data_IF_957223788474
#
_entry.id   IF_957223788474
#
_cell.length_a   1.000
_cell.length_b   1.000
_cell.length_c   1.000
_cell.angle_alpha   90.00
_cell.angle_beta   90.00
_cell.angle_gamma   90.00
#
_symmetry.space_group_name_H-M   'P 1'
#
loop_
_entity.id
_entity.type
_entity.pdbx_description
1 polymer ?
#
# COMPACT_ATOMS: atom_id res chain seq x y z
N UNK A 1 -9.19 18.89 5.40
CA UNK A 1 -9.08 17.84 5.25
C UNK A 1 -9.34 16.89 6.00
N UNK A 2 -10.93 16.16 5.67
CA UNK A 2 -11.14 14.30 6.12
C UNK A 2 -10.76 13.47 6.25
N UNK A 3 -10.12 13.08 7.30
CA UNK A 3 -9.25 11.58 6.82
C UNK A 3 -10.10 10.69 6.82
N UNK A 4 -10.54 10.05 5.69
CA UNK A 4 -11.09 9.00 5.16
C UNK A 4 -10.60 7.79 5.55
N UNK A 5 -11.27 7.00 6.00
CA UNK A 5 -11.13 5.63 6.78
C UNK A 5 -11.12 4.61 5.84
N UNK A 6 -10.71 3.57 5.93
CA UNK A 6 -10.87 2.18 4.70
C UNK A 6 -12.68 1.30 5.02
N UNK A 7 -13.34 1.71 6.29
CA UNK A 7 -14.74 1.39 7.02
C UNK A 7 -15.46 2.00 5.98
N UNK A 8 -15.50 3.40 6.18
CA UNK A 8 -16.02 4.55 5.54
C UNK A 8 -16.14 4.72 3.82
N UNK A 9 -14.78 4.29 3.45
CA UNK A 9 -14.92 3.79 1.57
C UNK A 9 -15.50 2.14 1.26
N UNK A 10 -15.76 1.45 2.53
CA UNK A 10 -16.44 -0.24 1.98
C UNK A 10 -18.06 0.54 1.94
N UNK A 11 -18.14 0.87 2.73
CA UNK A 11 -19.66 1.83 3.27
C UNK A 11 -20.29 2.43 2.21
N UNK A 12 -19.46 3.80 1.72
CA UNK A 12 -19.92 4.83 0.91
C UNK A 12 -19.67 4.01 -0.51
N UNK A 13 -18.83 3.43 -0.74
CA UNK A 13 -18.39 3.08 -2.25
C UNK A 13 -18.32 1.22 -2.33
N UNK A 14 -19.48 0.46 -2.21
CA UNK A 14 -19.11 -0.85 -1.98
C UNK A 14 -19.24 -1.66 -3.23
N UNK A 15 -19.52 -0.82 -4.67
CA UNK A 15 -19.03 -1.79 -5.82
C UNK A 15 -17.59 -1.44 -6.28
N UNK A 16 -17.09 -0.32 -5.30
CA UNK A 16 -15.75 0.08 -5.98
C UNK A 16 -14.63 -1.08 -6.25
N UNK A 17 -14.16 -1.15 -7.58
CA UNK A 17 -13.36 -2.02 -8.26
C UNK A 17 -11.61 -1.44 -8.38
N UNK A 18 -11.80 -0.08 -8.29
CA UNK A 18 -10.56 0.47 -8.56
C UNK A 18 -10.42 1.51 -7.38
N UNK A 19 -8.82 1.11 -6.91
CA UNK A 19 -8.49 2.14 -5.30
C UNK A 19 -7.43 2.84 -5.45
N UNK A 20 -7.19 4.04 -5.48
CA UNK A 20 -5.62 4.56 -5.62
C UNK A 20 -5.77 5.21 -4.06
N UNK A 21 -4.40 5.08 -3.60
CA UNK A 21 -4.13 5.91 -2.23
C UNK A 21 -2.52 6.40 -2.27
N UNK A 22 -2.87 7.66 -1.65
CA UNK A 22 -1.23 7.82 -1.70
C UNK A 22 -0.62 8.01 0.29
N UNK A 23 0.33 7.25 0.25
CA UNK A 23 0.81 7.25 1.72
C UNK A 23 1.53 8.69 2.02
N UNK A 24 1.24 9.41 2.84
CA UNK A 24 2.05 10.60 3.55
C UNK A 24 2.20 10.14 4.65
N UNK A 25 3.31 10.76 5.20
CA UNK A 25 4.11 10.24 6.16
C UNK A 25 3.62 11.45 7.91
N UNK A 26 2.44 11.51 7.40
CA UNK A 26 2.04 12.30 8.87
C UNK A 26 2.02 10.97 9.54
N UNK A 27 2.42 11.38 10.90
CA UNK A 27 2.37 10.74 12.03
C UNK A 27 1.56 10.20 12.87
N UNK A 28 0.84 8.78 12.21
CA UNK A 28 -0.76 8.24 12.62
C UNK A 28 -1.22 7.79 11.87
N UNK A 29 -1.22 8.06 10.29
CA UNK A 29 -1.81 7.48 9.25
C UNK A 29 -2.30 6.13 9.33
N UNK A 30 -1.08 5.38 9.38
CA UNK A 30 -1.01 3.80 9.30
C UNK A 30 -2.33 3.27 10.32
N UNK A 31 -2.60 3.68 11.52
CA UNK A 31 -3.10 3.47 12.75
C UNK A 31 -4.69 4.11 11.97
N UNK A 32 -5.13 4.63 11.58
CA UNK A 32 -6.25 5.55 11.26
C UNK A 32 -6.62 4.59 10.01
N UNK A 33 -5.73 4.11 8.83
CA UNK A 33 -6.22 4.07 8.00
C UNK A 33 -6.45 2.33 7.97
N UNK A 34 -5.40 1.64 8.91
CA UNK A 34 -5.57 0.62 8.80
C UNK A 34 -6.88 -0.07 9.90
N UNK A 35 -7.52 1.50 10.85
CA UNK A 35 -8.61 1.31 11.63
C UNK A 35 -9.84 0.30 11.08
N UNK A 36 -10.71 -0.24 11.70
CA UNK A 36 -12.16 -1.09 11.58
C UNK A 36 -11.45 -2.62 11.29
N UNK A 37 -12.55 -3.30 10.58
CA UNK A 37 -12.38 -4.73 10.00
C UNK A 37 -12.97 -4.57 8.90
N UNK A 38 -13.57 -4.08 8.37
CA UNK A 38 -14.54 -3.76 6.77
C UNK A 38 -13.78 -4.19 5.86
N UNK A 39 -14.17 -5.47 4.71
CA UNK A 39 -13.60 -5.54 3.94
C UNK A 39 -13.78 -4.99 2.24
N UNK A 40 -12.55 -4.12 1.54
CA UNK A 40 -12.94 -3.71 0.20
C UNK A 40 -13.32 -5.05 -0.81
N UNK A 41 -14.16 -6.16 -0.30
CA UNK A 41 -14.59 -7.19 -1.06
C UNK A 41 -13.95 -7.09 -2.66
N UNK A 42 -14.69 -5.65 -3.64
CA UNK A 42 -14.72 -5.33 -4.62
C UNK A 42 -13.74 -4.95 -5.68
N UNK A 43 -12.79 -4.43 -4.56
CA UNK A 43 -11.61 -3.79 -5.00
C UNK A 43 -10.90 -4.96 -5.84
N UNK A 44 -10.75 -4.68 -6.92
CA UNK A 44 -9.02 -5.80 -8.10
C UNK A 44 -8.43 -5.08 -8.46
N UNK A 45 -8.60 -3.69 -8.14
CA UNK A 45 -7.16 -3.07 -8.42
C UNK A 45 -6.77 -1.92 -7.45
N UNK A 46 -5.60 -2.22 -6.94
CA UNK A 46 -5.10 -1.38 -5.75
C UNK A 46 -3.80 -0.45 -6.67
N UNK A 47 -3.73 0.77 -6.11
CA UNK A 47 -2.81 1.63 -6.45
C UNK A 47 -2.11 2.33 -5.55
N UNK A 48 -0.90 2.63 -4.97
CA UNK A 48 -0.29 2.94 -3.75
C UNK A 48 1.03 3.88 -4.12
N UNK A 49 0.77 4.87 -3.83
CA UNK A 49 1.92 5.53 -4.11
C UNK A 49 2.40 6.22 -2.96
N UNK A 50 3.80 6.60 -2.88
CA UNK A 50 4.69 7.43 -1.22
C UNK A 50 5.89 8.27 -2.44
N UNK A 51 5.86 9.39 -1.85
CA UNK A 51 7.39 10.07 -2.19
C UNK A 51 8.31 9.66 -1.33
N UNK A 52 8.13 8.73 0.05
CA UNK A 52 9.00 8.11 0.90
C UNK A 52 9.11 6.57 0.65
N UNK A 53 9.93 5.86 0.08
CA UNK A 53 10.08 4.45 1.17
C UNK A 53 10.34 3.98 1.86
N UNK A 54 10.11 3.59 2.71
CA UNK A 54 10.43 2.78 3.93
C UNK A 54 9.65 1.18 4.46
N UNK A 55 10.12 1.15 5.95
CA UNK A 55 9.53 -0.36 6.16
C UNK A 55 8.19 0.25 6.46
N UNK A 56 7.49 1.00 6.77
CA UNK A 56 6.27 1.49 7.29
C UNK A 56 5.58 1.47 6.22
N UNK A 57 5.66 2.25 4.94
CA UNK A 57 5.10 2.04 3.45
C UNK A 57 4.76 0.37 3.20
N UNK A 58 6.20 -0.10 3.39
CA UNK A 58 5.18 -1.90 3.31
C UNK A 58 4.40 -2.52 4.25
N UNK A 59 4.39 -2.11 5.63
CA UNK A 59 3.53 -2.63 6.49
C UNK A 59 2.11 -2.39 6.27
N UNK A 60 2.41 -1.28 5.59
CA UNK A 60 0.67 -0.27 5.23
C UNK A 60 -0.02 -0.90 3.70
N UNK A 61 1.22 -1.62 2.65
CA UNK A 61 0.67 -2.12 1.41
C UNK A 61 0.09 -3.41 1.85
N UNK A 62 1.24 -4.49 2.99
CA UNK A 62 0.75 -5.83 3.76
C UNK A 62 -0.85 -5.73 4.14
N UNK A 63 -0.76 -4.32 5.06
CA UNK A 63 -2.36 -4.09 5.60
C UNK A 63 -3.28 -3.91 4.61
N UNK A 64 -3.44 -3.16 3.53
CA UNK A 64 -4.27 -3.27 2.80
C UNK A 64 -4.58 -4.48 1.83
N UNK A 65 -3.44 -5.21 1.09
CA UNK A 65 -3.57 -6.27 1.04
C UNK A 65 -4.39 -7.50 1.35
N UNK A 66 -4.42 -7.80 2.87
CA UNK A 66 -5.11 -8.27 4.14
C UNK A 66 -7.01 -7.53 3.65
N UNK A 67 -7.01 -6.78 3.44
CA UNK A 67 -8.45 -5.71 3.09
C UNK A 67 -8.95 -5.70 1.82
N UNK A 68 -8.40 -7.04 0.97
CA UNK A 68 -8.98 -6.62 -0.80
C UNK A 68 -8.95 -7.95 -1.01
N UNK A 69 -9.45 -8.79 -0.25
CA UNK A 69 -9.69 -10.35 -1.02
C UNK A 69 -10.09 -10.76 -2.13
N UNK A 70 -10.02 -10.00 -2.94
CA UNK A 70 -10.91 -9.95 -4.47
C UNK A 70 -9.41 -9.38 -5.70
N UNK A 71 -8.30 -8.98 -4.81
CA UNK A 71 -7.37 -8.02 -5.72
C UNK A 71 -6.51 -8.91 -6.61
N UNK A 72 -6.64 -8.49 -7.87
CA UNK A 72 -6.25 -9.25 -8.58
C UNK A 72 -4.89 -8.48 -9.08
N UNK A 73 -4.62 -6.84 -8.92
CA UNK A 73 -3.18 -6.30 -9.35
C UNK A 73 -3.30 -5.16 -8.25
N UNK A 74 -1.89 -5.16 -8.06
CA UNK A 74 -1.05 -4.25 -7.41
C UNK A 74 -0.06 -3.65 -7.83
N UNK A 75 -0.18 -1.90 -7.93
CA UNK A 75 0.52 -1.08 -8.60
C UNK A 75 0.88 -0.17 -7.53
N UNK A 76 2.47 -0.27 -7.15
CA UNK A 76 3.19 0.40 -6.35
C UNK A 76 4.06 1.31 -6.90
N UNK A 77 3.81 2.64 -6.72
CA UNK A 77 4.76 3.73 -7.40
C UNK A 77 5.46 4.35 -5.97
N UNK A 78 6.59 4.62 -6.23
CA UNK A 78 7.18 5.26 -5.11
C UNK A 78 8.93 5.97 -6.18
N UNK A 79 9.04 7.46 -5.06
CA UNK A 79 9.93 7.82 -5.32
C UNK A 79 11.64 7.46 -5.23
N UNK A 80 12.30 6.94 -5.89
CA UNK A 80 13.99 6.69 -5.90
C UNK A 80 14.83 7.69 -6.40
N UNK A 81 15.42 8.29 -4.92
CA UNK A 81 16.54 9.12 -5.31
C UNK A 81 17.78 8.59 -6.12
N UNK A 82 18.35 9.06 -7.27
CA UNK A 82 19.35 8.58 -7.93
C UNK A 82 20.40 8.68 -7.26
N UNK A 83 20.91 9.88 -6.20
CA UNK A 83 21.91 9.69 -4.98
C UNK A 83 21.13 9.02 -4.00
N UNK A 84 22.09 8.04 -3.47
CA UNK A 84 21.84 7.11 -1.80
C UNK A 84 22.79 7.36 -1.16
N UNK A 85 22.28 8.05 0.28
CA UNK A 85 23.36 7.24 1.30
C UNK A 85 23.19 5.86 1.64
N UNK A 86 24.26 5.62 2.48
CA UNK A 86 24.31 4.37 2.97
C UNK A 86 22.72 3.47 3.46
N UNK A 87 22.48 4.48 4.41
CA UNK A 87 21.46 4.51 5.33
C UNK A 87 19.33 4.49 4.42
N UNK A 88 19.68 5.21 3.24
CA UNK A 88 18.87 5.20 2.50
C UNK A 88 18.65 3.97 1.50
N UNK A 89 20.16 2.94 1.32
CA UNK A 89 19.85 2.05 0.78
C UNK A 89 19.61 0.82 1.29
N UNK A 90 20.22 0.51 2.87
CA UNK A 90 19.54 0.00 4.02
C UNK A 90 17.83 -0.32 3.89
N UNK A 91 17.64 0.94 4.12
CA UNK A 91 16.21 0.83 3.78
C UNK A 91 15.73 0.39 2.70
N UNK A 92 15.72 0.56 1.68
CA UNK A 92 15.64 0.19 -0.02
C UNK A 92 15.54 -1.21 0.42
N UNK A 93 16.45 -1.55 0.57
CA UNK A 93 16.90 -3.03 1.00
C UNK A 93 15.81 -4.42 2.05
N UNK A 94 15.45 -3.45 2.49
CA UNK A 94 14.37 -3.78 3.86
C UNK A 94 13.17 -3.69 3.72
N UNK A 95 12.73 -2.60 2.55
CA UNK A 95 11.30 -2.81 1.99
C UNK A 95 11.30 -3.44 0.99
N UNK A 96 12.45 -3.48 -0.09
CA UNK A 96 12.10 -5.01 -1.09
C UNK A 96 12.10 -5.92 -0.54
N UNK A 97 12.80 -6.63 0.47
CA UNK A 97 12.61 -7.73 1.07
C UNK A 97 11.24 -8.16 1.65
N UNK A 98 11.01 -6.74 2.72
CA UNK A 98 9.45 -7.10 2.70
C UNK A 98 8.37 -7.17 1.78
N UNK A 99 8.32 -6.47 0.32
CA UNK A 99 7.69 -6.46 -0.40
C UNK A 99 7.91 -8.00 -1.35
N UNK A 100 8.79 -8.93 -1.36
CA UNK A 100 9.41 -9.99 -1.99
C UNK A 100 8.44 -10.85 -1.01
N UNK A 101 8.39 -10.58 0.16
CA UNK A 101 7.96 -11.29 1.35
C UNK A 101 6.28 -11.26 1.31
N UNK A 102 5.82 -10.41 1.10
CA UNK A 102 4.55 -10.32 0.97
C UNK A 102 3.98 -10.57 -0.67
N UNK A 103 4.88 -10.30 -2.00
CA UNK A 103 4.58 -11.11 -3.28
C UNK A 103 4.46 -12.63 -2.88
N UNK A 104 5.05 -13.47 -2.02
CA UNK A 104 5.05 -15.10 -2.05
C UNK A 104 3.80 -15.06 -0.94
N UNK A 105 3.09 -14.30 -0.12
CA UNK A 105 1.92 -14.83 0.27
C UNK A 105 0.92 -14.61 -0.57
N UNK A 106 0.59 -13.42 -1.14
CA UNK A 106 -0.09 -12.82 -2.30
C UNK A 106 -0.12 -13.44 -3.47
N UNK A 107 0.56 -14.71 -4.33
CA UNK A 107 0.81 -14.89 -5.33
C UNK A 107 -0.19 -15.09 -6.31
N UNK A 108 -1.70 -15.00 -6.06
CA UNK A 108 -2.37 -14.47 -7.20
C UNK A 108 -2.60 -13.09 -7.46
N UNK A 109 -1.94 -12.39 -6.81
CA UNK A 109 -2.25 -10.58 -7.40
C UNK A 109 -0.25 -10.70 -8.02
N UNK A 110 -1.17 -10.14 -9.20
CA UNK A 110 -0.10 -9.12 -10.05
C UNK A 110 0.63 -8.08 -9.52
N UNK A 111 1.97 -8.10 -8.99
CA UNK A 111 2.65 -6.78 -8.71
C UNK A 111 3.19 -6.13 -9.31
N UNK A 112 3.00 -4.72 -9.94
CA UNK A 112 3.55 -3.94 -11.00
C UNK A 112 4.84 -2.43 -9.86
N UNK A 113 5.73 -2.69 -10.17
CA UNK A 113 5.88 -1.10 -9.68
C UNK A 113 6.50 0.18 -10.53
N UNK A 114 6.28 1.21 -10.40
CA UNK A 114 6.05 2.59 -10.94
C UNK A 114 7.00 3.04 -10.75
N UNK A 115 8.41 3.34 -10.59
CA UNK A 115 8.90 4.31 -9.70
C UNK A 115 10.20 5.29 -10.81
N UNK A 116 9.94 6.02 -10.31
CA UNK A 116 10.23 7.68 -10.81
C UNK A 116 11.69 7.76 -10.23
#
# INVERSE_FOLDING_TARGET
DEVMDLETIAVCFPKLNHLSLSYDLRDGLLQHVLRGSSLLENVVVLKLGSTVINDLFAQWIGGLLERCPSLKRLIIHGFVSETKSRDECATLARFTSSIVSLMRRFMHVDVLFDFQ
#
